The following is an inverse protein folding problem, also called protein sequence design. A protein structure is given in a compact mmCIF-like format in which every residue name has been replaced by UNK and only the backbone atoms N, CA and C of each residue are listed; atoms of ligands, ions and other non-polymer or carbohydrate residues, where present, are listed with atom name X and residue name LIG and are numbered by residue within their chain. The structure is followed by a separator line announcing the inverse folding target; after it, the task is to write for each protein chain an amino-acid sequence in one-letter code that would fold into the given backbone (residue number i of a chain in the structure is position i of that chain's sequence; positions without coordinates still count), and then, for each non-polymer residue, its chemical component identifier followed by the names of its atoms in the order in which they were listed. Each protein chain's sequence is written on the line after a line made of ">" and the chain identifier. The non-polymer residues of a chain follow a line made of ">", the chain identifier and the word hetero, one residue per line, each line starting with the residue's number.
data_IF_448216370116
#
_entry.id   IF_448216370116
#
_cell.length_a   1.000
_cell.length_b   1.000
_cell.length_c   1.000
_cell.angle_alpha   90.00
_cell.angle_beta   90.00
_cell.angle_gamma   90.00
#
_symmetry.space_group_name_H-M   'P 1'
#
loop_
_entity.id
_entity.type
_entity.pdbx_description
1 polymer ?
#
# COMPACT_ATOMS: atom_id res chain seq x y z
N UNK A 1 -12.40 10.48 -0.86
CA UNK A 1 -12.21 10.77 -0.08
C UNK A 1 -10.38 11.24 0.22
N UNK A 2 -9.82 11.60 1.33
CA UNK A 2 -8.53 11.69 1.61
C UNK A 2 -8.27 11.43 3.06
N UNK A 3 -7.25 10.65 3.25
CA UNK A 3 -6.48 10.36 4.48
C UNK A 3 -6.09 10.74 5.29
N UNK A 4 -6.15 11.50 6.63
CA UNK A 4 -4.87 12.08 7.44
C UNK A 4 -4.72 11.52 9.10
N UNK A 5 -3.74 11.72 9.51
CA UNK A 5 -3.80 11.69 10.32
C UNK A 5 -3.56 13.17 11.99
N UNK A 6 -4.80 12.45 12.53
CA UNK A 6 -4.98 13.92 13.70
C UNK A 6 -4.41 13.60 14.24
N UNK A 7 -3.41 14.53 14.62
CA UNK A 7 -2.26 14.56 15.69
C UNK A 7 -2.66 14.77 17.28
N UNK A 8 -4.02 15.72 17.50
CA UNK A 8 -4.41 15.77 18.75
C UNK A 8 -5.33 14.59 19.14
N UNK A 9 -6.32 14.09 18.65
CA UNK A 9 -7.11 13.25 18.67
C UNK A 9 -6.30 11.64 18.26
N UNK A 10 -5.27 11.44 17.97
CA UNK A 10 -4.62 10.17 17.94
C UNK A 10 -5.28 9.17 17.10
N UNK A 11 -5.49 10.05 15.79
CA UNK A 11 -6.76 8.38 15.12
C UNK A 11 -6.01 9.11 13.47
N UNK A 12 -6.65 8.57 12.59
CA UNK A 12 -6.99 8.73 11.20
C UNK A 12 -8.09 9.19 11.18
N UNK A 13 -8.42 10.03 9.99
CA UNK A 13 -9.71 10.85 9.62
C UNK A 13 -9.52 10.75 8.28
N UNK A 14 -10.82 10.76 8.24
CA UNK A 14 -11.43 10.42 6.53
C UNK A 14 -11.94 12.18 5.82
N UNK A 15 -11.13 12.86 4.76
CA UNK A 15 -11.65 14.10 4.29
C UNK A 15 -12.41 14.00 3.34
N UNK A 16 -13.69 14.17 3.02
CA UNK A 16 -14.53 13.89 1.76
C UNK A 16 -15.24 15.61 1.87
N UNK A 17 -15.57 15.81 0.26
CA UNK A 17 -16.65 16.86 -0.04
C UNK A 17 -17.70 16.81 0.56
N UNK A 18 -18.30 15.29 0.67
CA UNK A 18 -19.65 14.95 1.22
C UNK A 18 -19.63 15.42 2.64
N UNK A 19 -18.58 15.40 3.73
CA UNK A 19 -18.12 15.63 5.05
C UNK A 19 -18.23 17.11 5.60
N UNK A 20 -18.16 17.86 3.95
CA UNK A 20 -17.46 19.36 3.83
C UNK A 20 -15.93 19.81 4.09
N UNK A 21 -14.96 18.84 4.21
CA UNK A 21 -13.77 18.66 4.23
C UNK A 21 -13.31 19.60 3.41
N UNK A 22 -13.44 19.68 1.70
CA UNK A 22 -13.56 20.54 0.61
C UNK A 22 -14.40 20.83 -0.21
N UNK A 23 -14.84 22.02 -0.85
CA UNK A 23 -15.81 22.18 -1.66
C UNK A 23 -14.76 22.56 -3.17
N UNK A 24 -13.62 22.87 -3.15
CA UNK A 24 -12.71 23.62 -4.03
C UNK A 24 -11.32 22.62 -4.19
N UNK A 25 -10.89 22.77 -5.41
CA UNK A 25 -9.65 22.13 -5.99
C UNK A 25 -8.50 22.72 -4.64
N UNK A 26 -8.46 23.81 -4.53
CA UNK A 26 -7.55 24.60 -3.36
C UNK A 26 -7.67 23.67 -1.95
N UNK A 27 -8.88 23.55 -2.15
CA UNK A 27 -9.37 22.92 -0.64
C UNK A 27 -8.81 21.19 -0.64
N UNK A 28 -9.18 20.83 -1.28
CA UNK A 28 -8.86 19.07 -1.40
C UNK A 28 -7.30 19.10 -1.81
N UNK A 29 -6.32 20.36 -2.18
CA UNK A 29 -4.99 20.27 -2.45
C UNK A 29 -4.77 20.13 -0.79
N UNK A 30 -5.06 21.02 -0.23
CA UNK A 30 -4.94 21.25 1.13
C UNK A 30 -5.26 20.29 2.05
N UNK A 31 -6.33 19.62 1.85
CA UNK A 31 -6.65 18.01 2.69
C UNK A 31 -5.34 16.82 2.04
N UNK A 32 -4.83 17.12 0.36
CA UNK A 32 -3.71 16.29 0.17
C UNK A 32 -2.53 16.80 0.64
N UNK A 33 -2.31 17.86 0.68
CA UNK A 33 -1.36 18.53 1.65
C UNK A 33 -1.09 17.94 3.28
N UNK A 34 -1.96 17.40 3.67
CA UNK A 34 -2.06 16.70 5.15
C UNK A 34 -2.09 15.20 5.12
N UNK A 35 -2.63 14.98 4.16
CA UNK A 35 -1.91 13.16 4.04
C UNK A 35 -0.83 13.06 3.59
N UNK A 36 0.31 13.66 3.14
CA UNK A 36 1.50 13.50 2.57
C UNK A 36 2.46 14.40 3.38
N UNK A 37 1.78 14.80 4.77
CA UNK A 37 3.05 15.67 5.16
C UNK A 37 3.76 15.03 6.45
N UNK A 38 4.87 14.42 5.85
CA UNK A 38 6.11 13.61 6.16
C UNK A 38 6.44 14.39 7.91
N UNK A 39 6.24 14.09 9.30
CA UNK A 39 7.12 14.65 10.03
C UNK A 39 8.20 14.85 10.16
N UNK A 40 8.35 16.64 10.08
CA UNK A 40 9.97 16.79 10.38
C UNK A 40 10.66 16.71 8.79
N UNK A 41 9.98 16.58 7.69
CA UNK A 41 10.54 16.53 6.39
C UNK A 41 9.45 17.69 5.67
N UNK A 42 8.30 17.16 5.77
CA UNK A 42 7.35 18.15 4.46
C UNK A 42 7.02 19.80 5.36
N UNK A 43 7.49 20.25 5.92
CA UNK A 43 6.87 21.50 6.44
C UNK A 43 6.41 21.17 7.32
N UNK A 44 5.32 22.25 8.27
CA UNK A 44 4.94 22.48 9.22
C UNK A 44 3.39 21.71 9.16
N UNK A 45 2.81 21.25 10.06
CA UNK A 45 1.55 20.65 10.06
C UNK A 45 0.68 21.08 9.25
N UNK A 46 -0.56 20.52 9.04
CA UNK A 46 -1.80 21.49 8.35
C UNK A 46 -3.18 20.99 9.46
N UNK A 47 -2.95 22.72 9.78
CA UNK A 47 -4.52 22.64 10.19
C UNK A 47 -5.37 22.45 9.47
N UNK A 48 -6.55 21.27 10.15
CA UNK A 48 -8.12 21.09 9.29
C UNK A 48 -8.95 20.67 10.89
N UNK A 49 -10.00 21.29 10.44
CA UNK A 49 -11.30 21.13 11.23
C UNK A 49 -11.87 19.68 11.28
N UNK A 50 -11.79 19.22 12.69
CA UNK A 50 -12.23 18.17 12.78
C UNK A 50 -13.58 18.02 13.08
N UNK A 51 -14.73 16.62 13.02
CA UNK A 51 -16.05 16.75 13.10
C UNK A 51 -16.65 17.42 13.93
N UNK A 52 -16.49 17.98 15.13
CA UNK A 52 -16.87 19.37 15.75
C UNK A 52 -16.69 20.43 15.50
N UNK A 53 -16.07 20.67 14.54
CA UNK A 53 -16.15 21.89 13.90
C UNK A 53 -14.07 22.76 14.76
N UNK A 54 -13.50 21.86 15.71
CA UNK A 54 -12.38 22.30 16.18
C UNK A 54 -11.41 22.02 15.50
N UNK A 55 -10.72 23.20 15.30
CA UNK A 55 -8.97 23.02 14.49
C UNK A 55 -7.80 22.22 15.10
N UNK A 56 -7.99 21.24 14.52
CA UNK A 56 -6.62 20.55 14.98
C UNK A 56 -5.28 20.12 14.25
N UNK A 57 -3.96 19.37 14.65
CA UNK A 57 -2.99 19.48 13.51
C UNK A 57 -2.87 18.32 13.04
N UNK A 58 -2.84 18.54 11.56
CA UNK A 58 -3.07 17.42 10.79
C UNK A 58 -1.75 16.86 10.16
N UNK A 59 -0.99 15.74 9.81
CA UNK A 59 0.04 15.38 9.27
C UNK A 59 -0.50 13.64 8.76
N UNK A 60 0.29 13.44 7.93
CA UNK A 60 0.46 11.91 7.18
C UNK A 60 -0.11 11.19 7.79
N UNK A 61 -0.94 10.68 6.50
CA UNK A 61 -2.14 9.34 7.19
C UNK A 61 -0.99 8.06 7.63
N UNK A 62 0.12 7.68 7.21
CA UNK A 62 1.21 7.19 7.58
C UNK A 62 1.46 6.68 9.34
N UNK A 63 0.81 7.93 10.24
CA UNK A 63 1.02 7.67 11.60
C UNK A 63 0.04 6.67 12.20
N UNK A 64 -1.16 7.09 11.38
CA UNK A 64 -2.28 5.84 12.35
C UNK A 64 -3.16 4.94 10.99
N UNK A 65 -2.87 4.91 9.98
CA UNK A 65 -3.41 4.16 9.01
C UNK A 65 -2.42 4.37 7.92
N UNK A 66 -1.49 3.57 8.21
CA UNK A 66 -0.37 3.53 6.43
C UNK A 66 -1.22 3.00 5.90
N UNK A 67 -2.33 1.76 5.41
CA UNK A 67 -2.92 1.34 4.54
C UNK A 67 -4.46 1.27 4.88
N UNK A 68 -5.09 2.93 3.79
CA UNK A 68 -6.68 3.12 4.78
C UNK A 68 -7.75 2.73 4.38
N UNK A 69 -7.07 0.64 4.25
CA UNK A 69 -8.24 -0.19 4.25
C UNK A 69 -9.19 -0.37 5.14
N UNK A 70 -9.04 0.10 6.61
CA UNK A 70 -9.47 -0.35 8.01
C UNK A 70 -10.76 1.02 8.11
N UNK A 71 -10.30 2.18 7.59
CA UNK A 71 -10.98 3.38 7.26
C UNK A 71 -12.40 3.09 6.75
N UNK A 72 -11.88 2.60 5.12
CA UNK A 72 -13.12 2.05 4.37
C UNK A 72 -13.76 1.44 4.78
N UNK A 73 -13.37 0.50 5.13
CA UNK A 73 -14.53 -0.51 6.26
C UNK A 73 -15.55 -0.49 6.87
N UNK A 74 -14.51 0.83 7.95
CA UNK A 74 -15.65 1.64 8.99
C UNK A 74 -16.49 2.56 8.46
N UNK A 75 -16.14 2.93 7.11
CA UNK A 75 -17.21 3.75 6.65
C UNK A 75 -18.31 2.76 5.72
N UNK A 76 -18.45 1.70 5.56
CA UNK A 76 -19.61 0.99 5.40
C UNK A 76 -19.12 0.08 3.92
N UNK A 77 -17.85 0.31 3.45
CA UNK A 77 -17.12 -0.64 2.47
C UNK A 77 -17.44 -2.34 2.98
N UNK A 78 -17.84 -3.02 1.87
CA UNK A 78 -17.96 -4.38 2.26
C UNK A 78 -17.45 -4.81 1.31
N UNK A 79 -16.58 -4.37 -0.30
CA UNK A 79 -15.94 -4.84 -0.79
C UNK A 79 -14.72 -3.74 -1.37
N UNK A 80 -13.22 -4.04 -0.79
CA UNK A 80 -12.06 -3.50 -0.75
C UNK A 80 -11.03 -4.18 -1.67
N UNK A 81 -10.85 -3.10 -2.87
CA UNK A 81 -9.42 -3.25 -4.02
C UNK A 81 -8.48 -2.66 -2.52
N UNK A 82 -7.36 -3.16 -2.61
CA UNK A 82 -6.27 -2.68 -1.80
C UNK A 82 -5.34 -2.38 -2.33
N UNK A 83 -4.68 -1.45 -2.85
CA UNK A 83 -3.40 -0.72 -3.62
C UNK A 83 -2.08 -0.73 -3.37
N UNK A 84 -1.25 -1.62 -3.23
CA UNK A 84 0.18 -1.78 -2.58
C UNK A 84 1.12 -1.48 -3.82
N UNK A 85 2.17 -0.52 -2.94
CA UNK A 85 3.03 -0.13 -4.17
C UNK A 85 4.52 -1.02 -3.62
N UNK A 86 4.60 -2.01 -2.52
CA UNK A 86 5.83 -2.73 -2.35
C UNK A 86 5.07 -4.56 -2.74
N UNK A 87 5.84 -5.01 -2.91
CA UNK A 87 5.94 -6.28 -3.56
C UNK A 87 5.52 -7.76 -2.14
N UNK A 88 5.23 -8.22 -2.28
CA UNK A 88 5.08 -8.96 -1.40
C UNK A 88 6.22 -9.77 -0.87
N UNK A 89 6.42 -10.49 0.67
CA UNK A 89 8.02 -11.12 1.16
C UNK A 89 8.60 -10.15 1.46
N UNK A 90 8.79 -8.65 0.88
CA UNK A 90 9.47 -7.68 1.86
C UNK A 90 9.50 -7.77 3.31
N UNK A 91 10.58 -7.56 4.15
CA UNK A 91 10.93 -7.21 5.19
C UNK A 91 10.11 -6.00 5.42
N UNK A 92 9.25 -5.38 5.76
CA UNK A 92 8.76 -3.96 6.27
C UNK A 92 8.86 -3.47 8.02
N UNK A 93 9.51 -4.43 8.61
CA UNK A 93 9.85 -4.55 9.90
C UNK A 93 11.43 -4.12 9.70
N UNK A 94 11.79 -2.28 9.48
CA UNK A 94 12.85 -1.72 9.44
C UNK A 94 12.96 -1.67 11.08
N UNK A 95 14.13 -1.77 11.74
CA UNK A 95 15.15 -0.73 13.23
C UNK A 95 14.76 0.63 12.79
N UNK A 96 14.14 1.86 13.52
CA UNK A 96 14.10 2.91 13.50
C UNK A 96 15.28 3.26 13.45
N UNK A 97 16.32 4.07 12.23
CA UNK A 97 17.23 5.11 12.36
C UNK A 97 17.20 5.89 13.60
N UNK A 98 18.05 6.19 13.68
CA UNK A 98 18.69 7.60 14.61
C UNK A 98 18.58 8.79 14.08
N UNK A 99 18.38 8.76 12.79
CA UNK A 99 18.10 10.03 12.29
C UNK A 99 16.56 10.29 11.98
N UNK A 100 16.06 9.32 11.88
CA UNK A 100 14.46 9.10 12.18
C UNK A 100 14.32 9.68 13.68
N UNK A 101 15.06 8.98 15.13
CA UNK A 101 14.22 9.21 16.16
C UNK A 101 14.60 10.95 16.47
N UNK A 102 15.64 11.47 15.61
CA UNK A 102 16.47 12.86 16.01
C UNK A 102 15.28 13.76 15.40
N UNK A 103 14.73 13.32 14.03
CA UNK A 103 13.49 14.45 13.22
C UNK A 103 12.28 14.23 14.34
N UNK A 104 11.58 13.12 14.79
CA UNK A 104 10.59 13.07 15.48
C UNK A 104 10.86 13.71 17.07
N UNK A 105 11.86 13.87 17.62
CA UNK A 105 12.65 14.53 18.75
C UNK A 105 12.16 15.62 18.64
N UNK A 106 12.88 16.43 17.73
CA UNK A 106 12.98 17.93 17.44
C UNK A 106 11.39 18.24 16.82
N UNK A 107 10.56 17.78 16.26
CA UNK A 107 9.65 17.83 15.21
C UNK A 107 8.27 18.16 16.45
N UNK A 108 8.28 16.60 16.95
CA UNK A 108 6.99 16.80 17.84
C UNK A 108 7.21 16.58 19.21
N UNK A 109 8.67 16.87 19.90
CA UNK A 109 9.14 17.27 21.57
C UNK A 109 8.99 18.90 21.50
N UNK A 110 10.09 19.14 20.65
CA UNK A 110 10.92 20.59 20.64
C UNK A 110 9.73 21.72 19.79
N UNK A 111 9.11 21.28 18.58
CA UNK A 111 8.78 22.32 17.81
C UNK A 111 7.17 22.36 17.92
N UNK A 112 6.74 20.97 18.20
CA UNK A 112 4.86 20.67 18.12
C UNK A 112 4.12 21.09 19.66
N UNK A 113 5.92 20.25 20.92
CA UNK A 113 5.04 20.28 22.16
C UNK A 113 4.46 19.24 22.27
N UNK A 114 4.44 18.24 21.52
CA UNK A 114 3.67 17.08 21.36
C UNK A 114 4.40 15.73 21.91
N UNK A 115 4.18 15.79 23.31
CA UNK A 115 5.14 14.37 23.71
C UNK A 115 4.61 13.01 23.36
N UNK A 116 3.21 13.11 23.40
CA UNK A 116 2.57 11.94 23.48
C UNK A 116 3.24 11.11 22.00
N UNK A 117 2.79 11.76 20.87
CA UNK A 117 2.71 11.80 19.45
C UNK A 117 4.88 11.58 19.54
N UNK A 118 5.73 12.01 20.08
CA UNK A 118 7.08 11.56 19.64
C UNK A 118 7.05 10.13 20.74
N UNK A 119 6.28 9.61 21.80
CA UNK A 119 6.40 8.48 22.43
C UNK A 119 5.65 7.79 21.38
N UNK A 120 4.33 7.82 20.40
CA UNK A 120 4.15 6.82 19.81
C UNK A 120 5.13 6.34 18.17
N UNK A 121 5.75 7.49 17.71
CA UNK A 121 6.73 7.51 17.42
C UNK A 121 8.10 6.56 17.70
N UNK A 122 8.47 6.69 18.51
CA UNK A 122 9.47 6.02 19.38
C UNK A 122 8.75 4.60 20.00
N UNK A 123 8.00 4.37 20.03
CA UNK A 123 7.23 2.88 20.01
C UNK A 123 6.87 2.45 18.91
N UNK A 124 6.97 3.19 17.85
CA UNK A 124 7.04 2.38 16.53
C UNK A 124 5.49 1.92 16.30
N UNK A 125 4.57 2.57 16.91
CA UNK A 125 3.27 1.88 16.90
C UNK A 125 2.98 2.20 15.23
N UNK A 126 2.89 3.07 14.28
CA UNK A 126 2.51 3.35 13.20
C UNK A 126 3.25 1.76 12.17
N UNK A 127 4.82 1.70 12.27
CA UNK A 127 5.19 0.42 11.68
C UNK A 127 5.22 -0.55 12.51
N UNK A 128 4.49 -1.09 13.53
CA UNK A 128 3.62 -1.98 14.02
C UNK A 128 2.11 -2.43 13.11
N UNK A 129 1.71 -1.36 13.30
CA UNK A 129 0.35 -0.84 11.97
C UNK A 129 0.29 -1.33 10.69
N UNK A 130 1.25 -1.11 10.30
CA UNK A 130 1.74 -1.19 8.75
C UNK A 130 2.11 -2.83 8.62
N UNK A 131 2.85 -3.42 9.42
CA UNK A 131 3.46 -4.62 9.95
C UNK A 131 2.09 -5.54 9.43
N UNK A 132 0.89 -5.10 10.55
CA UNK A 132 -0.23 -6.07 10.70
C UNK A 132 -1.42 -6.23 9.60
N UNK A 133 -1.02 -5.15 8.84
CA UNK A 133 -1.74 -4.69 7.67
C UNK A 133 -1.24 -5.45 6.76
N UNK A 134 0.22 -5.09 6.55
CA UNK A 134 0.62 -6.34 5.28
C UNK A 134 0.45 -7.36 5.56
N UNK A 135 0.57 -8.15 6.88
CA UNK A 135 0.43 -9.45 7.22
C UNK A 135 -1.11 -10.36 6.67
N UNK A 136 -2.33 -9.33 7.05
CA UNK A 136 -3.21 -9.60 6.83
C UNK A 136 -3.37 -9.36 5.34
N UNK A 137 -3.05 -8.45 4.67
CA UNK A 137 -3.32 -8.58 3.57
C UNK A 137 -2.86 -9.63 2.51
N UNK A 138 -1.67 -10.07 2.99
CA UNK A 138 -1.01 -11.29 2.42
C UNK A 138 -1.80 -12.61 2.39
N UNK A 139 -2.39 -12.52 4.25
CA UNK A 139 -3.46 -14.03 4.34
C UNK A 139 -4.29 -13.11 3.42
N UNK A 140 -5.14 -12.44 3.21
CA UNK A 140 -6.39 -12.29 2.33
C UNK A 140 -6.07 -12.17 1.09
N UNK A 141 -5.15 -11.98 0.34
CA UNK A 141 -3.95 -12.49 -1.03
C UNK A 141 -3.90 -14.08 -1.29
N UNK A 142 -3.66 -14.79 -0.40
CA UNK A 142 -3.23 -16.06 -0.63
C UNK A 142 -4.85 -16.80 -0.46
N UNK A 143 -6.29 -16.34 -0.08
CA UNK A 143 -7.21 -17.07 -0.01
C UNK A 143 -7.61 -17.61 -1.57
N UNK A 144 -7.92 -18.53 -2.02
CA UNK A 144 -8.45 -19.45 -3.23
C UNK A 144 -9.94 -19.03 -3.34
N UNK A 145 -10.83 -18.45 -2.71
CA UNK A 145 -12.21 -18.40 -2.98
C UNK A 145 -12.31 -16.55 -2.34
N UNK A 146 -12.29 -15.69 -3.58
CA UNK A 146 -12.41 -14.46 -3.13
C UNK A 146 -13.74 -13.98 -2.98
N UNK A 147 -14.62 -14.75 -2.58
CA UNK A 147 -15.95 -14.65 -2.29
C UNK A 147 -15.69 -14.96 -0.06
N UNK A 148 -14.83 -15.18 0.39
CA UNK A 148 -14.45 -15.76 1.66
C UNK A 148 -14.16 -14.30 2.12
N UNK A 149 -15.05 -13.88 3.01
CA UNK A 149 -15.24 -12.98 4.63
C UNK A 149 -13.45 -12.68 5.11
N UNK A 150 -12.96 -11.54 5.32
CA UNK A 150 -11.60 -11.37 6.12
C UNK A 150 -12.02 -11.56 7.33
N UNK A 151 -11.33 -12.21 8.17
CA UNK A 151 -11.38 -11.98 9.76
C UNK A 151 -10.64 -11.08 9.83
N UNK A 152 -11.08 -9.96 10.54
CA UNK A 152 -10.39 -8.64 10.60
C UNK A 152 -10.11 -8.45 11.93
N UNK A 153 -9.12 -8.46 12.64
CA UNK A 153 -9.04 -8.28 14.30
C UNK A 153 -8.88 -6.89 14.20
N UNK A 154 -10.20 -6.10 15.14
CA UNK A 154 -10.09 -4.70 15.34
C UNK A 154 -10.10 -4.41 16.76
N UNK A 155 -9.03 -3.28 16.90
CA UNK A 155 -8.60 -2.67 18.23
C UNK A 155 -9.73 -2.99 19.16
N UNK A 156 -10.05 -3.37 20.84
CA UNK A 156 -10.75 -3.87 21.34
C UNK A 156 -11.78 -2.51 21.69
N UNK A 157 -10.74 -1.12 21.15
CA UNK A 157 -11.90 -0.25 21.94
C UNK A 157 -13.04 0.47 20.50
N UNK A 158 -12.74 -0.08 19.66
CA UNK A 158 -13.72 0.49 18.38
C UNK A 158 -14.24 -1.07 18.09
N UNK A 159 -15.46 -0.90 18.07
CA UNK A 159 -16.56 -1.96 17.50
C UNK A 159 -16.11 -1.88 15.76
N UNK A 160 -15.78 -3.45 15.42
CA UNK A 160 -15.54 -3.89 14.27
C UNK A 160 -17.04 -3.96 13.12
N UNK A 161 -16.96 -3.94 11.84
CA UNK A 161 -17.72 -4.20 11.23
C UNK A 161 -18.57 -4.94 11.69
N UNK A 162 -20.16 -4.58 11.29
CA UNK A 162 -21.43 -6.05 11.88
C UNK A 162 -21.49 -6.57 10.38
N UNK A 163 -20.49 -6.44 8.78
CA UNK A 163 -21.28 -6.91 8.25
C UNK A 163 -19.84 -8.09 7.53
N UNK A 164 -19.64 -8.46 6.82
CA UNK A 164 -19.01 -9.23 6.04
C UNK A 164 -18.19 -8.46 5.19
N UNK A 165 -16.55 -8.52 4.83
CA UNK A 165 -15.87 -7.74 4.19
C UNK A 165 -15.06 -8.60 3.51
N UNK A 166 -14.97 -8.32 2.07
CA UNK A 166 -14.17 -8.81 0.27
C UNK A 166 -13.05 -8.19 0.44
N UNK A 167 -11.89 -8.55 0.33
CA UNK A 167 -10.89 -7.90 0.52
C UNK A 167 -10.14 -8.07 -1.48
N UNK A 168 -9.56 -7.23 -2.10
CA UNK A 168 -8.82 -7.91 -2.78
C UNK A 168 -7.57 -6.86 -2.88
N UNK A 169 -6.15 -7.43 -2.18
CA UNK A 169 -4.66 -7.02 -2.67
C UNK A 169 -4.29 -6.79 -3.28
N UNK A 170 -3.55 -5.98 -3.97
CA UNK A 170 -3.16 -5.90 -5.27
C UNK A 170 -1.73 -5.49 -4.47
N UNK A 171 -0.50 -6.22 -5.11
CA UNK A 171 0.82 -5.85 -4.35
C UNK A 171 1.75 -5.56 -6.03
N UNK A 172 2.27 -5.01 -6.33
CA UNK A 172 3.85 -5.03 -7.15
C UNK A 172 4.39 -6.49 -7.20
N UNK A 173 4.74 -7.29 -8.21
CA UNK A 173 5.60 -8.21 -8.18
C UNK A 173 6.75 -7.84 -8.27
N UNK A 174 7.73 -8.86 -7.53
CA UNK A 174 8.96 -8.69 -7.43
C UNK A 174 9.82 -8.69 -8.37
N UNK A 175 10.85 -8.37 -8.45
CA UNK A 175 11.81 -7.92 -9.55
C UNK A 175 11.53 -7.13 -10.21
N UNK A 176 12.03 -6.83 -11.96
CA UNK A 176 11.99 -5.88 -12.96
C UNK A 176 10.43 -5.23 -12.76
N UNK A 177 9.48 -6.07 -12.25
CA UNK A 177 8.05 -6.21 -12.66
C UNK A 177 7.61 -5.02 -11.47
N UNK A 178 8.21 -4.70 -10.55
CA UNK A 178 7.85 -3.94 -9.78
C UNK A 178 9.52 -3.78 -8.54
N UNK A 179 10.25 -2.96 -8.70
CA UNK A 179 11.16 -2.12 -8.50
C UNK A 179 10.51 -1.47 -7.03
N UNK A 180 11.47 -1.62 -6.06
CA UNK A 180 11.31 -0.95 -4.82
C UNK A 180 11.72 0.57 -5.06
N UNK A 181 11.12 1.37 -5.16
CA UNK A 181 11.24 2.70 -5.36
C UNK A 181 11.75 3.18 -3.92
N UNK A 182 12.65 3.96 -4.16
CA UNK A 182 13.07 4.93 -2.66
C UNK A 182 12.32 5.41 -1.47
N UNK A 183 11.99 5.66 -1.12
CA UNK A 183 11.03 6.69 0.12
C UNK A 183 11.38 7.96 -0.95
N UNK A 184 12.61 8.27 -0.69
CA UNK A 184 13.09 9.69 -1.67
C UNK A 184 13.60 9.90 -2.95
N UNK A 185 13.29 9.36 -4.00
CA UNK A 185 13.21 9.12 -4.83
C UNK A 185 12.76 10.48 -6.01
N UNK A 186 13.76 10.62 -6.53
CA UNK A 186 13.25 11.98 -6.95
C UNK A 186 13.17 12.08 -8.81
N UNK A 187 13.84 10.81 -8.73
CA UNK A 187 13.84 10.43 -10.58
C UNK A 187 12.62 10.57 -11.22
N UNK A 188 12.39 11.19 -12.46
CA UNK A 188 11.09 10.90 -12.58
C UNK A 188 11.18 9.55 -13.64
N UNK A 189 12.14 8.95 -14.11
CA UNK A 189 11.88 7.93 -15.15
C UNK A 189 11.70 7.11 -13.80
N UNK A 190 12.79 6.45 -12.78
CA UNK A 190 12.31 5.80 -12.13
C UNK A 190 10.74 6.28 -11.48
N UNK A 191 10.38 6.57 -10.81
CA UNK A 191 9.12 6.87 -10.57
C UNK A 191 8.30 6.57 -12.01
N UNK A 192 8.24 7.17 -13.10
CA UNK A 192 7.35 6.31 -14.06
C UNK A 192 6.84 5.18 -14.60
N UNK A 193 8.49 4.37 -14.30
CA UNK A 193 8.38 3.25 -14.54
C UNK A 193 8.10 2.25 -13.52
N UNK A 194 7.64 2.30 -12.51
CA UNK A 194 7.25 1.94 -11.19
C UNK A 194 5.88 1.98 -11.27
N UNK A 195 4.80 3.57 -11.53
CA UNK A 195 3.36 3.93 -11.81
C UNK A 195 3.19 2.66 -13.32
N UNK A 196 4.41 2.60 -14.09
CA UNK A 196 4.05 1.43 -15.47
C UNK A 196 3.64 0.05 -15.02
N UNK A 197 4.85 -0.34 -14.07
CA UNK A 197 4.35 -1.53 -13.44
C UNK A 197 3.36 -1.87 -12.60
N UNK A 198 2.83 -0.57 -11.33
CA UNK A 198 1.54 -1.05 -10.84
C UNK A 198 0.62 -1.09 -12.03
N UNK A 199 0.43 -0.22 -12.92
CA UNK A 199 -0.70 0.02 -13.91
C UNK A 199 -0.74 -1.25 -14.40
N UNK A 200 0.42 -2.28 -14.94
CA UNK A 200 0.20 -3.23 -15.70
C UNK A 200 -0.36 -4.11 -15.07
N UNK A 201 -0.08 -4.51 -13.53
CA UNK A 201 -0.22 -5.56 -12.62
C UNK A 201 -1.69 -5.36 -12.19
N UNK A 202 -2.28 -4.18 -12.17
CA UNK A 202 -3.77 -3.66 -11.81
C UNK A 202 -4.32 -4.06 -12.96
N UNK A 203 -3.77 -4.05 -14.15
CA UNK A 203 -4.41 -4.54 -15.27
C UNK A 203 -4.86 -5.54 -15.91
N UNK A 204 -3.75 -6.56 -14.99
CA UNK A 204 -3.40 -7.93 -15.55
C UNK A 204 -4.52 -8.82 -14.63
N UNK A 205 -4.99 -8.05 -13.35
CA UNK A 205 -6.00 -8.64 -12.44
C UNK A 205 -7.35 -8.29 -12.74
N UNK A 206 -7.35 -7.02 -13.22
CA UNK A 206 -8.73 -6.38 -13.31
C UNK A 206 -9.32 -5.90 -14.66
N UNK A 207 -8.38 -6.55 -15.79
CA UNK A 207 -8.75 -6.31 -16.90
C UNK A 207 -10.15 -7.48 -17.20
N UNK A 208 -10.94 -6.90 -18.07
CA UNK A 208 -12.15 -7.97 -18.48
C UNK A 208 -11.48 -8.89 -18.77
N UNK A 209 -12.28 -10.09 -18.15
CA UNK A 209 -12.09 -11.55 -19.53
C UNK A 209 -12.18 -11.25 -20.24
N UNK A 210 -11.88 -10.63 -21.46
CA UNK A 210 -11.96 -10.74 -22.82
C UNK A 210 -12.39 -12.09 -23.34
N UNK A 211 -13.61 -12.29 -23.19
CA UNK A 211 -13.75 -14.20 -23.82
C UNK A 211 -12.89 -14.22 -24.91
N UNK A 212 -11.69 -15.15 -24.43
CA UNK A 212 -10.97 -15.83 -25.62
C UNK A 212 -11.53 -16.91 -26.12
N UNK A 213 -13.09 -16.65 -26.07
CA UNK A 213 -13.69 -17.48 -27.42
C UNK A 213 -14.34 -16.02 -28.44
N UNK A 214 -12.97 -15.94 -28.88
CA UNK A 214 -13.36 -15.29 -30.27
C UNK A 214 -14.17 -16.18 -31.23
N UNK A 215 -14.99 -15.06 -31.74
CA UNK A 215 -15.97 -15.86 -32.53
C UNK A 215 -15.29 -17.67 -33.46
N UNK A 216 -15.67 -18.40 -34.08
CA UNK A 216 -15.10 -19.42 -33.90
C UNK A 216 -14.68 -19.45 -35.52
N UNK A 217 -13.60 -18.93 -35.39
CA UNK A 217 -13.24 -18.45 -37.94
C UNK A 217 -14.17 -19.31 -38.56
N UNK A 218 -14.63 -18.93 -38.99
CA UNK A 218 -15.59 -19.74 -40.18
C UNK A 218 -14.97 -20.95 -41.06
N UNK A 219 -15.24 -21.80 -41.05
CA UNK A 219 -14.33 -23.36 -41.28
C UNK A 219 -14.77 -22.53 -42.85
N UNK A 220 -12.93 -22.54 -42.82
CA UNK A 220 -12.12 -22.31 -44.04
C UNK A 220 -12.42 -22.64 -44.89
N UNK A 221 -13.34 -23.13 -46.49
CA UNK A 221 -14.10 -23.88 -46.66
C UNK A 221 -12.75 -24.84 -48.05
N UNK A 222 -12.85 -26.19 -47.56
CA UNK A 222 -11.96 -26.71 -48.96
C UNK A 222 -12.09 -26.08 -50.46
N UNK A 223 -11.28 -25.47 -50.89
CA UNK A 223 -11.26 -24.93 -52.35
C UNK A 223 -9.75 -24.73 -53.06
N UNK A 224 -9.29 -25.64 -53.72
CA UNK A 224 -8.36 -25.88 -54.76
C UNK A 224 -7.36 -24.75 -54.77
N UNK A 225 -6.33 -25.15 -54.76
CA UNK A 225 -4.81 -25.53 -55.69
C UNK A 225 -4.77 -23.78 -56.67
N UNK A 226 -3.26 -23.77 -56.06
CA UNK A 226 -2.48 -23.22 -56.88
C UNK A 226 -1.24 -22.81 -56.18
N UNK A 227 0.34 -22.30 -56.61
CA UNK A 227 1.28 -21.91 -55.57
C UNK A 227 1.99 -20.86 -55.96
N UNK A 228 2.20 -19.69 -55.68
CA UNK A 228 3.03 -18.98 -55.99
C UNK A 228 3.94 -18.24 -54.86
N UNK A 229 5.09 -18.51 -55.10
CA UNK A 229 5.77 -17.89 -54.04
C UNK A 229 5.68 -16.64 -53.82
N UNK A 230 6.22 -15.76 -52.41
CA UNK A 230 6.84 -14.76 -52.56
C UNK A 230 7.34 -14.42 -50.83
N UNK A 231 8.99 -14.38 -50.56
CA UNK A 231 9.11 -14.51 -48.99
C UNK A 231 9.00 -12.98 -48.15
N UNK A 232 8.28 -12.74 -46.87
CA UNK A 232 9.29 -11.63 -46.23
C UNK A 232 8.05 -11.49 -45.11
N UNK A 233 8.25 -11.50 -43.92
CA UNK A 233 7.50 -11.05 -42.64
C UNK A 233 7.69 -11.79 -41.48
N UNK A 234 8.79 -11.73 -40.66
CA UNK A 234 9.36 -12.72 -39.22
C UNK A 234 7.63 -12.28 -38.51
N UNK A 235 7.21 -13.14 -38.25
CA UNK A 235 6.54 -12.86 -37.26
C UNK A 235 6.49 -12.89 -35.84
N UNK A 236 6.21 -11.84 -35.04
CA UNK A 236 5.68 -12.01 -33.47
C UNK A 236 5.36 -13.21 -33.11
N UNK A 237 5.83 -14.20 -33.05
CA UNK A 237 5.13 -15.27 -31.86
C UNK A 237 4.54 -15.24 -30.49
N UNK A 238 3.06 -14.87 -30.62
CA UNK A 238 2.20 -15.19 -29.42
C UNK A 238 2.48 -15.60 -28.47
N UNK A 239 2.70 -15.37 -27.59
CA UNK A 239 3.29 -15.68 -26.11
C UNK A 239 1.37 -15.70 -25.45
N UNK A 240 0.93 -16.94 -25.09
CA UNK A 240 -0.29 -17.30 -24.66
C UNK A 240 0.45 -17.07 -23.51
N UNK A 241 -0.55 -17.01 -22.36
CA UNK A 241 -0.03 -16.85 -21.32
C UNK A 241 -0.03 -17.90 -20.58
N UNK A 242 0.97 -18.61 -19.94
CA UNK A 242 1.25 -19.60 -19.35
C UNK A 242 0.79 -19.59 -17.46
N UNK A 243 -0.22 -19.90 -17.03
CA UNK A 243 -0.65 -20.40 -15.74
C UNK A 243 0.64 -21.22 -15.28
N UNK A 244 1.34 -20.20 -14.10
CA UNK A 244 2.60 -20.59 -13.19
C UNK A 244 1.80 -21.53 -12.15
N UNK A 245 2.00 -22.53 -12.30
CA UNK A 245 1.65 -23.64 -11.02
C UNK A 245 3.22 -23.31 -10.21
N UNK A 246 2.21 -23.05 -9.02
CA UNK A 246 3.69 -22.47 -7.56
C UNK A 246 4.11 -23.90 -7.35
N UNK A 247 4.99 -23.52 -7.49
CA UNK A 247 6.39 -23.88 -7.02
C UNK A 247 6.66 -23.88 -5.57
N UNK A 248 6.67 -25.39 -4.86
CA UNK A 248 6.68 -25.16 -3.66
C UNK A 248 8.11 -24.74 -3.12
N UNK A 249 8.53 -23.65 -1.50
CA UNK A 249 9.73 -23.59 -1.82
C UNK A 249 10.03 -24.62 -0.26
N UNK A 250 10.80 -25.14 -0.71
CA UNK A 250 11.42 -25.94 0.08
C UNK A 250 12.03 -24.79 1.77
N UNK A 251 11.63 -25.01 2.99
CA UNK A 251 12.75 -24.64 4.03
C UNK A 251 13.78 -25.80 4.42
N UNK A 252 14.94 -24.86 4.46
CA UNK A 252 16.47 -25.17 4.83
C UNK A 252 16.27 -24.47 6.71
N UNK A 253 16.63 -25.85 7.23
CA UNK A 253 16.48 -25.86 8.78
C UNK A 253 17.62 -24.72 9.33
N UNK A 254 17.62 -24.58 10.67
CA UNK A 254 17.84 -23.96 12.10
C UNK A 254 20.05 -24.41 11.32
N UNK A 255 20.55 -23.26 12.23
CA UNK A 255 21.83 -22.66 12.77
C UNK A 255 22.09 -21.18 13.06
N UNK A 256 22.57 -21.08 14.31
CA UNK A 256 23.32 -21.21 15.28
C UNK A 256 23.42 -20.21 15.95
N UNK A 257 23.67 -20.30 17.28
CA UNK A 257 23.43 -18.58 17.92
C UNK A 257 25.25 -18.56 18.45
N UNK A 258 25.60 -17.04 18.19
CA UNK A 258 26.69 -17.06 18.88
C UNK A 258 26.56 -15.22 18.94
N UNK A 259 26.52 -15.19 20.69
CA UNK A 259 26.67 -14.19 21.74
C UNK A 259 27.85 -13.26 21.72
N UNK A 260 27.69 -12.22 20.76
CA UNK A 260 28.90 -11.47 20.88
C UNK A 260 29.14 -10.36 22.00
N UNK A 261 29.83 -9.75 23.25
CA UNK A 261 30.13 -9.12 24.17
C UNK A 261 29.75 -7.73 23.56
N UNK A 262 29.09 -6.39 24.50
CA UNK A 262 29.36 -5.21 24.36
C UNK A 262 29.72 -5.21 25.12
N UNK A 263 30.81 -3.72 25.37
CA UNK A 263 31.55 -3.48 26.44
C UNK A 263 30.32 -2.62 27.14
N UNK A 264 30.88 -2.57 28.28
CA UNK A 264 30.14 -1.16 29.02
C UNK A 264 31.22 0.20 29.18
N UNK A 265 30.40 0.79 28.91
CA UNK A 265 30.16 2.25 28.71
C UNK A 265 30.24 2.79 30.00
N UNK A 266 31.01 3.20 30.91
CA UNK A 266 30.49 4.04 31.80
C UNK A 266 30.66 5.95 31.54
N UNK A 267 29.40 6.22 31.68
CA UNK A 267 29.22 7.85 31.59
C UNK A 267 28.96 8.76 33.42
N UNK A 268 29.85 9.21 33.59
CA UNK A 268 29.46 10.45 34.63
C UNK A 268 28.61 11.15 34.17
#
# INVERSE_FOLDING_TARGET
>A
RVVASALTSECSVSLGAAEGAWASLPELAHCMRASMLLPGICGPVVPLNNSRGETEPHADAMLFEPVPYRLAIREGATHVLVLRTRPDGLNVVKRQSFVERLIAHRFFQRKMRMPHMYQHMRQQRHRQRYAEDILLLNEAAARLDPEEAVPLHWEEHRPGPTHDVRMLPVALQPGERGPEVSNLQTDAGEIFHAVRCGFARAYELLAPLTDAHGPEAPEAGRGGDSPVNTPMGKEAAGVAPRRVREAAVASPHAEGEAAEDAPEMSYL
#
